data_IF_364157165587
#
_entry.id   IF_364157165587
#
_cell.length_a   1.000
_cell.length_b   1.000
_cell.length_c   1.000
_cell.angle_alpha   90.00
_cell.angle_beta   90.00
_cell.angle_gamma   90.00
#
_symmetry.space_group_name_H-M   'P 1'
#
loop_
_entity.id
_entity.type
_entity.pdbx_description
1 polymer ?
#
# COMPACT_ATOMS: atom_id res chain seq x y z
N UNK A 1 50.66 -4.09 5.68
CA UNK A 1 49.06 -5.46 4.83
C UNK A 1 47.70 -4.17 4.80
N UNK A 2 47.32 -3.22 6.19
CA UNK A 2 46.03 -2.06 5.85
C UNK A 2 46.05 -1.29 4.86
N UNK A 3 47.70 -0.91 4.87
CA UNK A 3 47.67 0.50 4.21
C UNK A 3 47.30 0.03 2.98
N UNK A 4 47.71 -0.98 1.77
CA UNK A 4 47.53 -1.10 0.73
C UNK A 4 45.71 -1.70 0.54
N UNK A 5 44.95 -1.97 1.36
CA UNK A 5 43.51 -1.86 1.45
C UNK A 5 42.89 -0.36 1.37
N UNK A 6 43.60 0.38 2.07
CA UNK A 6 43.08 1.74 2.52
C UNK A 6 43.30 2.68 0.79
N UNK A 7 44.60 2.45 0.02
CA UNK A 7 44.78 2.98 -0.90
C UNK A 7 43.89 1.90 -2.37
N UNK A 8 43.95 0.96 -2.11
CA UNK A 8 42.81 0.26 -3.19
C UNK A 8 41.37 0.42 -3.13
N UNK A 9 40.59 1.27 -1.63
CA UNK A 9 39.28 1.39 -1.26
C UNK A 9 39.34 3.30 -1.85
N UNK A 10 40.18 3.69 -1.27
CA UNK A 10 40.29 5.70 -1.99
C UNK A 10 40.13 5.56 -3.56
N UNK A 11 41.14 4.52 -4.03
CA UNK A 11 40.40 3.89 -5.84
C UNK A 11 39.75 3.96 -6.11
N UNK A 12 38.69 2.84 -5.64
CA UNK A 12 37.28 2.52 -6.15
C UNK A 12 36.36 3.35 -5.60
N UNK A 13 36.42 4.30 -4.88
CA UNK A 13 35.60 5.02 -4.61
C UNK A 13 35.45 6.24 -5.40
N UNK A 14 36.58 6.70 -5.95
CA UNK A 14 36.92 7.99 -7.01
C UNK A 14 36.71 7.66 -8.32
N UNK A 15 36.86 6.49 -8.61
CA UNK A 15 36.05 5.73 -10.09
C UNK A 15 34.82 5.88 -10.10
N UNK A 16 33.83 5.13 -8.42
CA UNK A 16 32.39 5.12 -8.52
C UNK A 16 31.91 6.67 -8.84
N UNK A 17 32.53 7.78 -8.26
CA UNK A 17 32.18 9.07 -7.64
C UNK A 17 32.29 9.62 -9.62
N UNK A 18 33.28 8.99 -10.54
CA UNK A 18 33.54 9.61 -11.63
C UNK A 18 31.98 8.95 -12.33
N UNK A 19 31.80 7.71 -12.63
CA UNK A 19 30.64 7.31 -13.24
C UNK A 19 29.25 8.27 -13.13
N UNK A 20 29.14 8.19 -11.52
CA UNK A 20 27.77 8.58 -11.28
C UNK A 20 27.79 9.80 -12.11
N UNK A 21 29.07 11.11 -11.86
CA UNK A 21 28.67 12.14 -12.00
C UNK A 21 28.79 12.41 -13.73
N UNK A 22 29.06 11.09 -14.40
CA UNK A 22 29.00 11.55 -16.03
C UNK A 22 27.29 10.77 -16.19
N UNK A 23 26.88 9.74 -16.04
CA UNK A 23 25.81 9.69 -15.66
C UNK A 23 24.66 10.48 -15.54
N UNK A 24 24.64 11.54 -14.59
CA UNK A 24 23.59 12.42 -13.78
C UNK A 24 23.95 13.28 -15.17
N UNK A 25 25.52 13.71 -15.78
CA UNK A 25 24.54 14.69 -16.91
C UNK A 25 24.78 14.27 -18.30
N UNK A 26 24.18 13.30 -18.35
CA UNK A 26 23.84 12.65 -19.67
C UNK A 26 22.03 12.56 -19.40
N UNK A 27 21.82 12.29 -18.43
CA UNK A 27 19.87 12.25 -17.94
C UNK A 27 19.80 13.76 -18.27
N UNK A 28 20.37 14.83 -17.53
CA UNK A 28 19.81 16.08 -17.69
C UNK A 28 19.84 16.57 -19.54
N UNK A 29 20.84 16.15 -19.88
CA UNK A 29 20.99 16.49 -21.54
C UNK A 29 19.80 16.14 -22.35
N UNK A 30 19.92 14.85 -21.62
CA UNK A 30 18.40 14.06 -22.55
C UNK A 30 17.25 14.51 -22.04
N UNK A 31 17.04 14.98 -20.60
CA UNK A 31 15.66 15.50 -20.54
C UNK A 31 15.54 17.27 -20.68
N UNK A 32 16.62 17.40 -20.91
CA UNK A 32 16.88 19.13 -21.58
C UNK A 32 16.23 19.11 -23.60
N UNK A 33 16.83 18.36 -24.22
CA UNK A 33 16.50 17.57 -25.72
C UNK A 33 15.21 17.10 -25.94
N UNK A 34 14.33 16.17 -25.04
CA UNK A 34 13.12 16.23 -25.09
C UNK A 34 11.96 17.49 -24.37
N UNK A 35 12.38 18.05 -23.37
CA UNK A 35 11.88 19.65 -23.71
C UNK A 35 11.68 20.73 -24.78
N UNK A 36 12.73 20.58 -25.56
CA UNK A 36 13.09 21.29 -26.95
C UNK A 36 12.47 20.91 -28.13
N UNK A 37 12.61 19.74 -27.83
CA UNK A 37 11.43 19.31 -29.23
C UNK A 37 10.01 18.68 -29.16
N UNK A 38 9.53 18.90 -27.79
CA UNK A 38 8.52 19.08 -27.70
C UNK A 38 7.94 20.58 -27.50
N UNK A 39 8.75 21.42 -27.95
CA UNK A 39 8.42 23.07 -27.87
C UNK A 39 8.50 23.19 -29.45
N UNK A 40 8.87 23.00 -30.28
CA UNK A 40 9.12 22.93 -31.63
C UNK A 40 7.95 22.19 -32.70
N UNK A 41 6.67 21.40 -31.69
CA UNK A 41 6.10 20.03 -32.41
C UNK A 41 4.56 21.09 -32.66
N UNK A 42 3.70 21.92 -32.13
CA UNK A 42 2.75 22.63 -32.65
C UNK A 42 2.49 24.42 -32.79
N UNK A 43 3.18 25.21 -34.08
CA UNK A 43 2.74 25.77 -34.60
C UNK A 43 2.93 25.45 -35.93
N UNK A 44 2.11 24.93 -36.38
CA UNK A 44 1.10 25.26 -37.61
C UNK A 44 -0.40 25.98 -38.05
N UNK A 45 0.02 26.82 -38.41
CA UNK A 45 -0.73 27.93 -39.04
C UNK A 45 -1.98 27.00 -39.55
N UNK A 46 -3.65 27.45 -39.13
CA UNK A 46 -4.57 26.42 -39.57
C UNK A 46 -4.73 26.75 -41.09
N UNK A 47 -5.20 25.91 -42.21
CA UNK A 47 -5.67 26.09 -43.46
C UNK A 47 -6.86 26.22 -43.07
N UNK A 48 -8.15 26.39 -43.66
CA UNK A 48 -9.42 26.76 -43.43
C UNK A 48 -9.49 25.49 -44.03
N UNK A 49 -10.07 24.61 -42.76
CA UNK A 49 -11.40 23.55 -43.40
C UNK A 49 -12.26 23.90 -42.42
N UNK A 50 -13.70 23.56 -42.52
CA UNK A 50 -15.18 23.90 -42.04
C UNK A 50 -14.91 23.06 -40.78
N UNK A 51 -14.78 23.10 -39.60
CA UNK A 51 -15.13 22.05 -38.47
C UNK A 51 -16.67 22.37 -38.44
N UNK A 52 -17.35 21.13 -38.66
CA UNK A 52 -18.15 21.09 -38.51
C UNK A 52 -18.54 20.71 -36.50
N UNK A 53 -18.69 22.11 -35.76
CA UNK A 53 -18.77 22.16 -34.47
C UNK A 53 -19.15 20.77 -33.77
N UNK A 54 -18.85 19.79 -33.05
CA UNK A 54 -19.35 18.65 -32.62
C UNK A 54 -19.67 19.34 -31.24
N UNK A 55 -20.97 20.16 -31.22
CA UNK A 55 -22.18 20.15 -30.60
C UNK A 55 -21.84 19.35 -29.26
N UNK A 56 -21.18 19.12 -28.12
CA UNK A 56 -21.11 18.35 -27.15
C UNK A 56 -22.51 18.39 -26.58
N UNK A 57 -22.98 17.88 -26.99
CA UNK A 57 -24.64 17.72 -26.74
C UNK A 57 -24.53 17.33 -25.37
N UNK A 58 -25.52 18.21 -24.48
CA UNK A 58 -25.71 18.13 -23.10
C UNK A 58 -26.45 16.77 -22.69
N UNK A 59 -25.92 15.91 -21.93
CA UNK A 59 -26.39 14.53 -21.87
C UNK A 59 -27.69 14.62 -21.79
N UNK A 60 -28.41 13.57 -21.81
CA UNK A 60 -29.76 13.64 -21.98
C UNK A 60 -30.65 13.30 -20.32
N UNK A 61 -31.50 13.99 -20.04
CA UNK A 61 -32.09 14.41 -18.80
C UNK A 61 -31.83 12.76 -18.01
N UNK A 62 -32.43 11.84 -19.44
CA UNK A 62 -32.54 10.30 -18.75
C UNK A 62 -30.71 9.64 -18.32
N UNK A 63 -29.85 9.92 -19.05
CA UNK A 63 -28.40 9.53 -18.54
C UNK A 63 -28.02 9.88 -17.19
N UNK A 64 -28.37 10.94 -17.14
CA UNK A 64 -27.48 12.04 -15.76
C UNK A 64 -28.71 11.13 -14.67
N UNK A 65 -30.47 11.15 -15.09
CA UNK A 65 -30.74 9.98 -13.52
C UNK A 65 -30.18 8.75 -13.14
N UNK A 66 -29.65 7.95 -14.95
CA UNK A 66 -29.10 6.60 -14.73
C UNK A 66 -27.63 6.75 -13.90
N UNK A 67 -26.96 8.02 -14.07
CA UNK A 67 -25.58 7.79 -13.52
C UNK A 67 -25.31 8.03 -12.30
N UNK A 68 -26.67 9.21 -11.91
CA UNK A 68 -26.70 9.30 -10.21
C UNK A 68 -27.45 8.16 -9.68
N UNK A 69 -28.41 7.26 -10.06
CA UNK A 69 -28.68 6.28 -9.96
C UNK A 69 -27.91 5.00 -9.42
N UNK A 70 -26.46 4.89 -10.38
CA UNK A 70 -25.20 4.17 -10.03
C UNK A 70 -24.77 4.50 -9.14
N UNK A 71 -24.45 6.09 -9.13
CA UNK A 71 -23.71 6.71 -8.21
C UNK A 71 -24.48 6.01 -6.71
N UNK A 72 -25.33 6.16 -6.51
CA UNK A 72 -26.31 5.88 -4.96
C UNK A 72 -25.35 4.35 -4.85
N UNK A 73 -26.09 3.62 -5.42
CA UNK A 73 -25.69 2.05 -5.33
C UNK A 73 -24.44 1.83 -5.14
N UNK A 74 -23.44 2.16 -5.39
CA UNK A 74 -22.16 2.00 -5.10
C UNK A 74 -22.23 3.00 -4.27
N UNK A 75 -22.26 4.00 -3.68
CA UNK A 75 -21.78 4.63 -2.35
C UNK A 75 -22.82 3.85 -1.33
N UNK A 76 -23.68 3.24 -1.43
CA UNK A 76 -24.23 2.31 -0.58
C UNK A 76 -23.33 1.14 -0.04
N UNK A 77 -23.41 0.43 -1.54
CA UNK A 77 -21.86 -0.92 -1.18
C UNK A 77 -21.09 -0.13 -0.43
N UNK A 78 -20.61 0.39 -0.71
CA UNK A 78 -19.29 1.35 -0.11
C UNK A 78 -19.37 1.70 1.66
N UNK A 79 -20.50 2.17 1.87
CA UNK A 79 -20.65 2.66 3.15
C UNK A 79 -21.53 1.73 3.93
N UNK A 80 -22.04 0.49 3.89
CA UNK A 80 -22.10 -0.57 4.17
C UNK A 80 -21.42 -2.08 4.19
N UNK A 81 -20.84 -1.98 3.04
CA UNK A 81 -19.68 -3.27 3.48
C UNK A 81 -18.28 -3.17 2.97
N UNK A 82 -18.20 -1.85 2.81
CA UNK A 82 -16.11 -1.53 2.41
C UNK A 82 -15.98 -0.90 3.52
N UNK A 83 -16.54 0.21 3.53
CA UNK A 83 -16.03 1.02 4.68
C UNK A 83 -15.71 0.08 6.23
N UNK A 84 -16.62 -0.08 6.78
CA UNK A 84 -16.37 -1.03 8.07
C UNK A 84 -15.08 -2.16 8.19
N UNK A 85 -15.22 -2.66 7.00
CA UNK A 85 -13.80 -3.90 6.42
C UNK A 85 -12.87 -2.83 6.67
N UNK A 86 -12.57 -1.79 5.96
CA UNK A 86 -11.74 -1.32 5.90
C UNK A 86 -11.48 -0.59 7.38
N UNK A 87 -12.16 -0.03 7.58
CA UNK A 87 -11.72 0.35 9.84
C UNK A 87 -11.35 -1.01 10.24
N UNK A 88 -12.31 -2.50 10.13
CA UNK A 88 -11.44 -3.17 10.88
C UNK A 88 -10.25 -3.69 10.41
N UNK A 89 -9.78 -3.39 8.97
CA UNK A 89 -8.32 -3.84 8.89
C UNK A 89 -7.35 -2.03 9.29
N UNK A 90 -7.64 -1.55 10.34
CA UNK A 90 -6.68 -0.79 10.52
C UNK A 90 -6.11 0.38 10.09
N UNK A 91 -6.62 0.64 7.98
CA UNK A 91 -5.41 0.86 7.72
C UNK A 91 -4.95 2.41 8.07
N UNK A 92 -5.45 3.34 8.46
CA UNK A 92 -4.45 4.27 9.58
C UNK A 92 -2.91 3.88 9.90
N UNK A 93 -3.02 2.42 10.69
CA UNK A 93 -2.01 2.10 11.11
C UNK A 93 -0.61 1.59 10.29
N UNK A 94 -1.17 1.13 9.50
CA UNK A 94 -0.12 0.39 8.68
C UNK A 94 0.08 0.75 6.92
N UNK A 95 -1.00 1.80 6.71
CA UNK A 95 -1.03 2.28 5.57
C UNK A 95 -1.56 3.72 5.07
N UNK A 96 -0.96 4.75 6.24
CA UNK A 96 -1.33 6.14 5.78
C UNK A 96 -1.49 6.72 4.59
N UNK A 97 -0.86 6.46 3.48
CA UNK A 97 -0.86 7.07 2.45
C UNK A 97 -2.67 6.32 2.47
N UNK A 98 -2.42 5.49 1.69
CA UNK A 98 -4.18 4.63 1.25
C UNK A 98 -5.04 5.21 2.46
N UNK A 99 -4.86 5.22 3.78
CA UNK A 99 -5.78 5.97 4.66
C UNK A 99 -6.39 7.46 3.87
N UNK A 100 -5.42 8.38 4.07
CA UNK A 100 -5.68 9.67 3.07
C UNK A 100 -6.41 9.78 1.68
N UNK A 101 -5.46 8.82 1.28
CA UNK A 101 -6.14 9.02 -0.59
C UNK A 101 -7.61 8.58 -0.49
N UNK A 102 -7.78 7.60 0.35
CA UNK A 102 -9.67 6.86 0.38
C UNK A 102 -10.66 8.35 1.10
N UNK A 103 -9.99 8.28 1.91
CA UNK A 103 -11.16 9.65 2.74
C UNK A 103 -10.81 11.03 1.56
N UNK A 104 -9.55 11.62 0.74
CA UNK A 104 -9.65 12.34 0.30
C UNK A 104 -10.65 12.11 -1.14
N UNK A 105 -10.57 10.85 -1.92
CA UNK A 105 -11.25 10.47 -2.88
C UNK A 105 -12.96 10.44 -2.62
N UNK A 106 -13.12 10.03 -1.47
CA UNK A 106 -14.81 10.05 -0.78
C UNK A 106 -14.81 11.35 -0.77
N UNK A 107 -14.44 12.08 -0.19
CA UNK A 107 -14.88 13.53 -0.39
C UNK A 107 -15.19 14.09 -1.70
N UNK A 108 -14.12 13.91 -2.66
CA UNK A 108 -14.42 14.71 -4.08
C UNK A 108 -15.75 14.03 -4.59
N UNK A 109 -15.67 12.72 -4.39
CA UNK A 109 -17.10 11.99 -4.78
C UNK A 109 -18.00 12.75 -4.49
N UNK A 110 -18.39 12.62 -2.89
CA UNK A 110 -19.16 13.70 -2.50
C UNK A 110 -19.33 15.20 -2.80
N UNK A 111 -18.43 16.06 -3.11
CA UNK A 111 -18.33 17.10 -3.44
C UNK A 111 -19.13 17.11 -5.36
N UNK A 112 -18.58 16.28 -5.99
CA UNK A 112 -19.03 16.40 -7.08
C UNK A 112 -20.35 16.38 -7.10
N UNK A 113 -21.17 15.23 -6.47
CA UNK A 113 -22.34 14.63 -6.38
C UNK A 113 -23.18 16.40 -6.46
N UNK A 114 -22.37 16.80 -4.91
CA UNK A 114 -23.66 17.82 -4.43
C UNK A 114 -23.58 18.99 -5.43
N UNK A 115 -22.63 19.45 -6.53
CA UNK A 115 -22.21 20.13 -7.48
C UNK A 115 -23.36 20.02 -8.79
N UNK A 116 -23.40 18.64 -8.87
CA UNK A 116 -24.20 18.11 -9.98
C UNK A 116 -23.74 18.09 -10.87
N UNK A 117 -22.28 17.28 -10.42
CA UNK A 117 -21.01 17.08 -11.55
C UNK A 117 -21.86 15.39 -11.43
N UNK A 118 -22.47 14.66 -11.85
CA UNK A 118 -22.67 13.35 -11.71
C UNK A 118 -21.71 12.21 -12.64
N UNK A 119 -20.75 12.66 -13.63
CA UNK A 119 -20.11 12.06 -14.01
C UNK A 119 -18.88 11.79 -13.63
N UNK A 120 -18.67 13.04 -12.75
CA UNK A 120 -16.73 12.96 -12.17
C UNK A 120 -17.66 12.44 -10.82
N UNK A 121 -18.10 12.60 -10.42
CA UNK A 121 -19.19 11.94 -9.18
C UNK A 121 -18.94 10.23 -9.05
N UNK A 122 -19.51 9.96 -10.07
CA UNK A 122 -19.31 8.40 -10.56
C UNK A 122 -18.21 7.96 -11.23
N UNK A 123 -17.29 8.69 -11.59
CA UNK A 123 -15.69 8.53 -11.86
C UNK A 123 -15.22 8.37 -10.22
N UNK A 124 -15.05 9.34 -9.47
CA UNK A 124 -14.62 9.15 -8.36
C UNK A 124 -15.15 7.74 -7.02
N UNK A 125 -16.63 7.75 -7.49
CA UNK A 125 -16.88 6.48 -5.92
C UNK A 125 -16.37 5.07 -6.80
N UNK A 126 -16.39 4.91 -8.05
CA UNK A 126 -16.01 3.73 -8.98
C UNK A 126 -14.94 3.74 -9.02
N UNK A 127 -13.79 4.54 -8.44
CA UNK A 127 -12.07 4.75 -8.11
C UNK A 127 -11.93 4.34 -6.61
N UNK A 128 -12.67 4.91 -6.09
CA UNK A 128 -12.90 4.58 -4.75
C UNK A 128 -13.18 3.33 -4.29
N UNK A 129 -14.17 2.58 -4.42
CA UNK A 129 -14.53 1.27 -4.48
C UNK A 129 -13.32 -0.15 -4.92
N UNK A 130 -12.71 0.93 -6.34
CA UNK A 130 -11.54 0.06 -6.85
C UNK A 130 -10.35 -0.22 -5.81
N UNK A 131 -10.12 1.15 -5.14
CA UNK A 131 -9.04 1.26 -4.29
C UNK A 131 -9.04 0.70 -2.83
N UNK A 132 -10.17 0.81 -2.42
CA UNK A 132 -10.75 -0.33 -1.04
C UNK A 132 -10.69 -1.60 -1.18
N UNK A 133 -10.89 -1.90 -2.27
CA UNK A 133 -10.73 -3.30 -2.75
C UNK A 133 -8.98 -3.97 -2.50
N UNK A 134 -8.57 -3.04 -3.54
CA UNK A 134 -7.74 -3.39 -3.47
C UNK A 134 -7.03 -3.53 -2.22
N UNK A 135 -7.12 -2.69 -0.94
CA UNK A 135 -6.68 -2.15 0.14
C UNK A 135 -6.65 -3.41 0.91
N UNK A 136 -8.28 -3.69 0.84
CA UNK A 136 -7.94 -5.03 1.84
C UNK A 136 -7.94 -6.57 1.17
N UNK A 137 -7.32 -6.37 0.31
CA UNK A 137 -6.63 -7.76 -0.31
C UNK A 137 -5.60 -7.60 0.08
N UNK A 138 -4.69 -6.17 -0.13
CA UNK A 138 -3.36 -6.04 0.75
C UNK A 138 -3.39 -6.49 2.08
N UNK A 139 -4.49 -6.60 2.74
CA UNK A 139 -4.52 -6.37 4.00
C UNK A 139 -4.32 -8.11 4.43
N UNK A 140 -5.08 -8.25 4.12
CA UNK A 140 -5.53 -10.05 3.68
C UNK A 140 -3.82 -11.08 3.38
N UNK A 141 -3.45 -10.52 2.17
CA UNK A 141 -2.75 -11.00 1.81
C UNK A 141 -1.08 -10.98 3.23
N UNK A 142 -1.07 -9.44 3.68
CA UNK A 142 -0.16 -9.46 4.74
C UNK A 142 -0.59 -10.20 6.02
N UNK A 143 -1.97 -10.38 6.45
CA UNK A 143 -2.33 -11.01 7.76
C UNK A 143 -1.99 -13.00 7.00
N UNK A 144 -2.72 -12.94 6.07
CA UNK A 144 -1.88 -14.36 5.64
C UNK A 144 -0.33 -15.07 5.35
N UNK A 145 0.64 -14.03 4.95
CA UNK A 145 1.85 -14.30 5.07
C UNK A 145 2.69 -14.21 6.67
N UNK A 146 1.85 -13.29 7.60
CA UNK A 146 2.77 -13.36 8.69
C UNK A 146 1.54 -14.64 10.02
N UNK A 147 0.72 -14.85 9.43
CA UNK A 147 0.33 -16.27 9.96
C UNK A 147 1.10 -17.42 9.76
N UNK A 148 1.16 -17.64 8.66
CA UNK A 148 2.25 -18.81 8.02
C UNK A 148 3.30 -18.40 8.62
N UNK A 149 4.33 -17.72 8.41
CA UNK A 149 5.55 -17.14 8.53
C UNK A 149 5.09 -17.66 10.48
N UNK A 150 4.76 -17.48 11.28
CA UNK A 150 4.87 -17.55 12.66
C UNK A 150 4.46 -18.92 12.72
N UNK A 151 3.62 -19.71 12.54
CA UNK A 151 3.75 -21.30 12.41
C UNK A 151 4.88 -21.90 11.93
N UNK A 152 5.27 -21.33 10.93
CA UNK A 152 6.61 -22.29 10.62
C UNK A 152 7.56 -21.65 11.16
N UNK A 153 7.99 -20.67 12.51
CA UNK A 153 8.82 -20.45 13.68
C UNK A 153 8.60 -21.16 14.43
N UNK A 154 7.17 -21.13 14.73
CA UNK A 154 6.37 -21.83 15.89
C UNK A 154 7.20 -23.44 15.94
N UNK A 155 6.93 -23.71 14.75
CA UNK A 155 7.66 -25.67 13.91
C UNK A 155 8.60 -25.49 14.47
N UNK A 156 9.99 -24.73 14.61
CA UNK A 156 11.30 -24.96 14.60
C UNK A 156 11.40 -24.48 15.92
N UNK A 157 10.74 -24.12 16.85
CA UNK A 157 10.82 -24.02 18.55
C UNK A 157 11.65 -22.17 18.40
N UNK A 158 11.34 -21.22 17.56
CA UNK A 158 11.56 -19.96 17.31
C UNK A 158 10.69 -19.03 17.60
N UNK A 159 10.51 -18.91 19.11
CA UNK A 159 9.14 -18.37 19.61
C UNK A 159 9.26 -16.74 19.37
N UNK A 160 10.14 -16.51 19.51
CA UNK A 160 10.61 -14.69 19.02
C UNK A 160 10.01 -14.78 18.05
N UNK A 161 10.53 -15.47 16.69
CA UNK A 161 10.64 -15.06 15.62
C UNK A 161 8.56 -15.55 15.17
N UNK A 162 8.13 -16.15 15.90
CA UNK A 162 6.47 -16.49 15.85
C UNK A 162 6.19 -15.38 16.14
N UNK A 163 6.22 -15.07 17.38
CA UNK A 163 5.96 -13.54 18.19
C UNK A 163 5.87 -12.53 17.08
N UNK A 164 6.70 -11.93 17.00
CA UNK A 164 6.94 -11.11 15.86
C UNK A 164 6.00 -10.80 14.26
N UNK A 165 5.88 -12.13 13.96
CA UNK A 165 4.97 -11.82 13.27
C UNK A 165 3.52 -12.46 13.33
N UNK A 166 3.48 -12.69 14.65
CA UNK A 166 1.85 -12.49 15.10
C UNK A 166 1.72 -10.97 15.43
N UNK A 167 2.29 -10.79 15.71
CA UNK A 167 2.45 -9.13 16.44
C UNK A 167 2.27 -8.55 14.33
N UNK A 168 2.84 -8.38 13.41
CA UNK A 168 2.76 -8.30 11.97
C UNK A 168 1.25 -8.75 11.81
N UNK A 169 0.32 -9.70 11.94
CA UNK A 169 -0.62 -9.82 11.70
C UNK A 169 -1.46 -9.29 11.73
N UNK A 170 -1.53 -9.19 13.89
CA UNK A 170 -2.46 -8.27 14.53
C UNK A 170 -2.63 -6.29 13.97
N UNK A 171 -1.54 -5.82 13.22
CA UNK A 171 -1.40 -4.49 12.51
C UNK A 171 -2.59 -4.46 12.16
N UNK A 172 -2.52 -5.56 11.26
CA UNK A 172 -3.66 -5.66 9.79
C UNK A 172 -4.89 -5.88 10.41
N UNK A 173 -4.95 -6.67 11.07
CA UNK A 173 -6.09 -7.59 11.94
C UNK A 173 -6.33 -7.81 13.08
N UNK A 174 -6.11 -6.51 13.86
CA UNK A 174 -6.29 -6.23 15.58
C UNK A 174 -7.20 -7.31 15.94
N UNK A 175 -8.51 -7.67 15.35
CA UNK A 175 -9.09 -8.46 16.11
C UNK A 175 -9.47 -9.70 15.39
N UNK A 176 -8.43 -10.36 14.75
CA UNK A 176 -8.34 -11.43 14.25
C UNK A 176 -8.34 -12.98 15.57
N UNK A 177 -9.25 -13.26 15.85
CA UNK A 177 -9.09 -14.09 17.13
C UNK A 177 -8.07 -15.28 16.98
N UNK A 178 -8.08 -15.57 15.95
CA UNK A 178 -6.89 -16.92 15.58
C UNK A 178 -6.01 -16.06 15.90
N UNK A 179 -4.97 -15.10 15.81
CA UNK A 179 -3.62 -14.33 15.48
C UNK A 179 -3.77 -13.70 16.89
N UNK A 180 -4.85 -13.30 17.66
CA UNK A 180 -4.86 -13.25 19.03
C UNK A 180 -4.97 -14.31 20.39
N UNK A 181 -5.45 -15.55 20.23
CA UNK A 181 -5.09 -16.82 21.05
C UNK A 181 -3.90 -17.49 20.26
N UNK A 182 -3.12 -17.31 19.09
CA UNK A 182 -1.76 -17.50 18.68
C UNK A 182 -0.92 -16.59 19.78
N UNK A 183 -1.35 -15.60 20.06
CA UNK A 183 -0.32 -14.63 20.81
C UNK A 183 -0.27 -15.07 21.84
N UNK A 184 -1.31 -15.68 22.40
CA UNK A 184 -1.15 -15.36 24.22
C UNK A 184 -0.40 -17.24 23.96
N UNK A 185 -0.77 -17.88 23.11
CA UNK A 185 -0.01 -18.90 23.03
C UNK A 185 1.34 -18.46 23.49
N UNK A 186 1.84 -18.38 22.28
CA UNK A 186 3.57 -17.85 22.37
C UNK A 186 3.49 -17.43 23.32
N UNK A 187 3.26 -16.55 23.95
CA UNK A 187 3.41 -15.92 25.48
C UNK A 187 3.36 -16.65 26.63
N UNK A 188 2.91 -17.81 26.29
CA UNK A 188 2.85 -18.80 27.46
C UNK A 188 3.96 -19.64 27.55
N UNK A 189 4.43 -20.13 26.60
CA UNK A 189 5.42 -20.81 25.93
C UNK A 189 6.72 -20.54 26.42
N UNK A 190 6.94 -18.77 25.55
CA UNK A 190 8.24 -18.03 26.29
C UNK A 190 8.27 -17.65 28.05
N UNK A 191 7.23 -18.39 28.75
CA UNK A 191 7.64 -18.14 29.88
C UNK A 191 7.46 -19.71 30.67
N UNK A 192 6.97 -20.60 30.06
CA UNK A 192 6.79 -21.73 30.70
C UNK A 192 8.21 -22.56 29.93
N UNK A 193 8.91 -22.48 29.19
CA UNK A 193 9.90 -23.26 28.96
C UNK A 193 11.32 -23.09 29.73
N UNK A 194 11.46 -21.83 30.13
CA UNK A 194 12.42 -21.29 31.36
C UNK A 194 12.16 -21.76 32.41
N UNK A 195 11.05 -22.26 32.76
CA UNK A 195 10.67 -23.22 34.16
C UNK A 195 10.78 -24.58 34.15
N UNK A 196 10.66 -24.80 32.79
CA UNK A 196 10.88 -26.81 32.34
C UNK A 196 12.20 -26.78 32.67
N UNK A 197 13.15 -25.79 32.01
CA UNK A 197 14.60 -26.28 31.74
C UNK A 197 14.99 -26.15 33.46
N UNK A 198 14.65 -25.19 34.40
CA UNK A 198 15.47 -24.58 35.56
C UNK A 198 14.56 -26.18 36.51
N UNK A 199 13.41 -26.69 36.24
CA UNK A 199 12.78 -27.50 36.87
C UNK A 199 13.78 -29.15 36.61
N UNK A 200 14.16 -28.85 35.37
CA UNK A 200 14.78 -30.68 34.58
C UNK A 200 16.49 -30.33 35.70
N UNK A 201 16.58 -29.17 35.16
CA UNK A 201 18.30 -28.81 35.83
C UNK A 201 18.18 -29.41 37.01
N UNK A 202 17.50 -28.89 37.81
CA UNK A 202 16.98 -29.29 39.87
C UNK A 202 16.83 -30.63 40.18
N UNK A 203 15.96 -31.23 38.84
CA UNK A 203 16.18 -32.60 39.37
C UNK A 203 17.28 -33.37 39.04
N UNK A 204 18.08 -33.17 38.12
CA UNK A 204 19.50 -33.97 37.68
C UNK A 204 20.60 -33.02 39.06
N UNK A 205 20.62 -32.11 39.35
CA UNK A 205 21.64 -31.90 40.50
C UNK A 205 21.03 -32.67 41.97
N UNK A 206 19.47 -32.92 42.16
CA UNK A 206 19.36 -33.41 43.33
C UNK A 206 19.15 -35.00 43.38
N UNK A 207 19.23 -35.51 42.87
CA UNK A 207 19.46 -37.01 42.56
C UNK A 207 18.37 -37.61 42.62
N UNK A 208 16.85 -37.30 42.67
CA UNK A 208 15.54 -37.85 42.20
C UNK A 208 15.39 -38.43 41.44
#
# INVERSE_FOLDING_TARGET
>A
MLEKRLEEARLRSTKLRKQITIGFLITIAVCSLILVSLSYFIFSTPKDVSVTVSIKMKPAEADIEKIRNEFKEILQQYKTELEPRLQAANIERWNQNAWFEINEQEKKAMLNFSNGDYPNALNNIQSLKAKSLAILEESEQIFKENMEKSSLFLAEDHYDGAKLHVEKALVVAPQSPEALVLQQDINKLQHILPLLSEAKAARAEHDL
#
